data_IF_527367354256
#
_entry.id   IF_527367354256
#
_cell.length_a   1.000
_cell.length_b   1.000
_cell.length_c   1.000
_cell.angle_alpha   90.00
_cell.angle_beta   90.00
_cell.angle_gamma   90.00
#
_symmetry.space_group_name_H-M   'P 1'
#
loop_
_entity.id
_entity.type
_entity.pdbx_description
1 polymer ?
#
# COMPACT_ATOMS: atom_id res chain seq x y z
N UNK A 1 27.52 18.53 23.95
CA UNK A 1 28.04 17.96 23.25
C UNK A 1 26.95 16.82 22.68
N UNK A 2 26.12 17.35 21.88
CA UNK A 2 25.12 16.29 21.85
C UNK A 2 25.42 15.98 20.17
N UNK A 3 25.71 14.44 20.67
CA UNK A 3 26.11 13.52 18.53
C UNK A 3 24.90 14.44 17.56
N UNK A 4 25.56 14.62 17.20
CA UNK A 4 24.85 14.67 15.45
C UNK A 4 24.43 13.02 15.37
N UNK A 5 23.07 12.59 15.29
CA UNK A 5 22.65 11.38 15.14
C UNK A 5 22.06 11.53 13.35
N UNK A 6 22.85 10.80 12.84
CA UNK A 6 22.70 10.69 11.15
C UNK A 6 21.00 10.72 10.95
N UNK A 7 20.13 11.51 10.18
CA UNK A 7 18.57 11.53 10.14
C UNK A 7 19.54 10.41 9.14
N UNK A 8 18.17 8.77 9.38
CA UNK A 8 17.94 8.07 8.87
C UNK A 8 16.60 8.18 8.29
N UNK A 9 16.24 8.66 7.14
CA UNK A 9 15.23 9.10 6.00
C UNK A 9 14.25 7.56 6.20
N UNK A 10 13.43 7.54 6.50
CA UNK A 10 12.50 6.45 6.73
C UNK A 10 11.38 6.43 6.00
N UNK A 11 10.90 6.08 4.69
CA UNK A 11 9.77 5.97 4.02
C UNK A 11 8.64 5.05 4.06
N UNK A 12 7.53 5.97 4.40
CA UNK A 12 6.20 5.39 5.31
C UNK A 12 5.71 4.14 3.97
N UNK A 13 5.90 4.53 2.82
CA UNK A 13 5.80 3.97 1.65
C UNK A 13 6.70 3.95 0.29
N UNK A 14 7.02 2.83 -0.36
CA UNK A 14 7.63 3.43 -1.74
C UNK A 14 6.98 2.21 -2.29
N UNK A 15 7.35 2.36 -3.71
CA UNK A 15 6.48 1.55 -4.72
C UNK A 15 8.10 1.19 -5.94
N UNK A 16 8.43 0.02 -6.27
CA UNK A 16 9.18 -0.29 -6.69
C UNK A 16 9.19 -1.78 -7.39
N UNK A 17 8.89 -2.07 -8.78
CA UNK A 17 8.63 -3.25 -9.77
C UNK A 17 7.59 -3.70 -9.46
N UNK A 18 6.52 -3.20 -9.44
CA UNK A 18 5.27 -3.19 -9.34
C UNK A 18 4.67 -4.27 -7.58
N UNK A 19 5.37 -3.77 -7.28
CA UNK A 19 4.95 -3.94 -5.78
C UNK A 19 5.17 -2.62 -4.71
N UNK A 20 4.56 -2.83 -4.11
CA UNK A 20 4.31 -1.64 -2.05
C UNK A 20 4.72 -2.36 -1.30
N UNK A 21 5.64 -1.19 -0.70
CA UNK A 21 6.71 -1.67 0.18
C UNK A 21 5.77 -0.93 0.98
N UNK A 22 5.80 -1.01 2.14
CA UNK A 22 5.11 -0.54 3.66
C UNK A 22 6.38 -0.79 4.80
N UNK A 23 6.30 0.62 5.88
CA UNK A 23 7.12 0.75 6.66
C UNK A 23 5.79 -0.16 7.59
N UNK A 24 6.37 -1.24 8.44
CA UNK A 24 5.96 -1.62 9.39
C UNK A 24 5.96 -0.74 10.81
N UNK A 25 4.98 0.01 10.66
CA UNK A 25 4.84 0.54 12.17
C UNK A 25 4.60 -0.08 13.28
N UNK A 26 4.16 -1.00 13.30
CA UNK A 26 4.60 -2.51 14.23
C UNK A 26 5.48 -2.48 15.27
N UNK A 27 6.38 -2.41 14.08
CA UNK A 27 7.73 -3.01 14.87
C UNK A 27 8.74 -1.01 15.38
N UNK A 28 8.27 -0.62 15.04
CA UNK A 28 8.49 0.81 15.57
C UNK A 28 8.22 0.91 17.28
N UNK A 29 9.55 1.63 17.50
CA UNK A 29 10.63 2.07 17.36
C UNK A 29 12.28 1.38 17.27
N UNK A 30 11.38 0.25 17.17
CA UNK A 30 12.78 -1.35 18.13
C UNK A 30 13.38 -1.91 16.10
N UNK A 31 12.30 -1.83 15.46
CA UNK A 31 13.12 -2.72 14.27
C UNK A 31 12.46 -1.50 12.73
N UNK A 32 12.96 -1.64 11.75
CA UNK A 32 12.87 -0.52 10.54
C UNK A 32 12.57 -1.94 10.14
N UNK A 33 11.56 -2.45 9.32
CA UNK A 33 11.34 -3.25 7.89
C UNK A 33 10.43 -2.96 7.40
N UNK A 34 10.17 -3.13 6.46
CA UNK A 34 9.02 -3.47 5.33
C UNK A 34 8.27 -4.31 4.87
N UNK A 35 6.68 -4.18 4.84
CA UNK A 35 6.04 -5.91 4.25
C UNK A 35 5.75 -5.24 2.87
N UNK A 36 5.95 -6.04 1.79
CA UNK A 36 5.55 -6.28 0.92
C UNK A 36 4.21 -6.68 0.38
N UNK A 37 3.92 -5.55 -0.77
CA UNK A 37 2.20 -5.69 -0.90
C UNK A 37 2.84 -6.26 -2.48
N UNK A 38 2.28 -7.09 -3.02
CA UNK A 38 2.12 -7.70 -4.67
C UNK A 38 0.55 -7.61 -5.13
N UNK A 39 -0.48 -7.36 -4.30
CA UNK A 39 -1.85 -7.58 -4.89
C UNK A 39 -2.81 -6.34 -3.65
N UNK A 40 -3.89 -6.11 -4.02
CA UNK A 40 -4.67 -5.74 -3.15
C UNK A 40 -5.14 -6.61 -1.76
N UNK A 41 -5.15 -7.60 -1.92
CA UNK A 41 -5.36 -8.65 -0.07
C UNK A 41 -4.44 -8.07 0.79
N UNK A 42 -3.17 -8.01 0.02
CA UNK A 42 -1.73 -7.87 0.94
C UNK A 42 -1.89 -6.51 1.49
N UNK A 43 -2.30 -5.70 0.99
CA UNK A 43 -2.73 -4.07 1.69
C UNK A 43 -3.64 -4.05 2.74
N UNK A 44 -5.22 -5.09 2.05
CA UNK A 44 -6.08 -4.92 3.45
C UNK A 44 -5.48 -5.82 4.40
N UNK A 45 -4.66 -6.77 4.37
CA UNK A 45 -4.02 -7.44 5.72
C UNK A 45 -2.80 -6.41 6.29
N UNK A 46 -2.53 -5.57 5.51
CA UNK A 46 -1.87 -4.60 6.25
C UNK A 46 -2.06 -3.50 7.11
N UNK A 47 -3.29 -3.26 6.57
CA UNK A 47 -4.53 -1.98 6.98
C UNK A 47 -4.72 -2.60 8.72
N UNK A 48 -5.23 -3.91 8.50
CA UNK A 48 -6.09 -4.64 9.28
C UNK A 48 -4.98 -4.99 10.66
N UNK A 49 -4.03 -5.13 10.35
CA UNK A 49 -2.82 -5.26 11.36
C UNK A 49 -2.18 -4.61 11.82
N UNK A 50 -3.02 -3.17 11.25
CA UNK A 50 -2.29 -1.63 11.79
C UNK A 50 -0.46 -1.42 11.07
N UNK A 51 -0.27 -2.69 10.24
CA UNK A 51 1.38 -2.16 9.40
C UNK A 51 1.62 -1.06 8.97
N UNK A 52 0.35 -0.44 8.57
CA UNK A 52 -0.19 0.97 8.28
C UNK A 52 -1.49 1.44 8.62
N UNK A 53 -0.94 2.75 9.15
CA UNK A 53 -2.01 3.58 10.25
C UNK A 53 -2.33 4.69 9.95
N UNK A 54 -3.05 5.44 10.47
CA UNK A 54 -3.35 6.92 10.21
C UNK A 54 -4.27 7.57 8.86
N UNK A 55 -5.42 8.12 9.07
CA UNK A 55 -6.15 8.78 7.75
C UNK A 55 -5.57 9.01 6.43
N UNK A 56 -4.65 9.57 6.37
CA UNK A 56 -3.52 9.76 4.89
C UNK A 56 -2.83 8.58 4.53
N UNK A 57 -2.30 8.02 5.16
CA UNK A 57 -1.20 6.83 5.00
C UNK A 57 -2.41 5.18 4.61
N UNK A 58 -3.79 5.20 5.12
CA UNK A 58 -4.50 4.51 4.70
C UNK A 58 -5.49 4.51 3.52
N UNK A 59 -5.55 5.49 3.36
CA UNK A 59 -5.77 6.20 2.26
C UNK A 59 -5.20 6.31 0.93
N UNK A 60 -3.43 6.48 1.29
CA UNK A 60 -2.72 6.30 0.15
C UNK A 60 -2.67 4.81 -0.14
N UNK A 61 -2.46 3.96 0.92
CA UNK A 61 -1.86 2.09 0.58
C UNK A 61 -2.97 1.68 0.08
N UNK A 62 -4.81 2.21 0.33
CA UNK A 62 -5.39 1.61 -0.53
C UNK A 62 -5.66 1.92 -2.09
N UNK A 63 -4.95 3.05 -2.54
CA UNK A 63 -4.92 3.46 -4.00
C UNK A 63 -4.65 2.81 -4.50
N UNK A 64 -2.98 2.43 -3.68
CA UNK A 64 -1.96 1.11 -4.20
C UNK A 64 -2.88 0.08 -4.49
N UNK A 65 -2.96 -0.53 -3.41
CA UNK A 65 -3.91 -1.58 -3.41
C UNK A 65 -5.05 -1.51 -4.60
N UNK A 66 -5.62 -0.62 -5.15
CA UNK A 66 -6.41 -0.50 -6.04
C UNK A 66 -5.33 -0.58 -7.75
N UNK A 67 -4.22 -0.32 -7.33
CA UNK A 67 -3.13 -0.49 -8.76
C UNK A 67 -2.73 -1.31 -8.78
N UNK A 68 -2.04 -1.91 -7.87
CA UNK A 68 -1.94 -3.94 -7.65
C UNK A 68 -2.97 -4.24 -8.10
N UNK A 69 -4.16 -4.52 -7.83
CA UNK A 69 -4.91 -5.39 -8.24
C UNK A 69 -5.45 -5.43 -10.02
N UNK A 70 -5.24 -4.06 -10.42
CA UNK A 70 -5.49 -3.71 -11.76
C UNK A 70 -4.18 -4.26 -12.88
N UNK A 71 -2.99 -4.07 -12.20
CA UNK A 71 -1.74 -4.66 -12.67
C UNK A 71 -2.10 -6.06 -13.03
N UNK A 72 -2.02 -6.72 -12.05
CA UNK A 72 -2.37 -7.90 -11.34
C UNK A 72 -3.66 -9.05 -12.29
N UNK A 73 -4.54 -7.94 -13.36
CA UNK A 73 -5.30 -8.49 -13.76
C UNK A 73 -5.48 -8.46 -15.28
N UNK A 74 -3.55 -7.52 -15.84
CA UNK A 74 -2.89 -7.75 -16.93
C UNK A 74 -2.75 -9.26 -17.55
N UNK A 75 -4.42 -9.32 -18.61
CA UNK A 75 -3.79 -10.94 -19.44
C UNK A 75 -5.42 -11.10 -19.43
N UNK A 76 -6.30 -10.65 -18.62
CA UNK A 76 -7.90 -10.34 -19.38
C UNK A 76 -7.83 -9.30 -20.40
N UNK A 77 -8.71 -9.71 -21.89
CA UNK A 77 -9.05 -8.69 -22.78
C UNK A 77 -9.66 -7.25 -22.13
N UNK A 78 -8.49 -6.72 -21.80
CA UNK A 78 -9.22 -5.37 -21.04
C UNK A 78 -9.47 -3.91 -22.16
N UNK A 79 -10.61 -3.76 -23.06
CA UNK A 79 -11.06 -2.10 -23.69
C UNK A 79 -10.63 -1.44 -22.36
N UNK A 80 -9.69 -0.68 -22.01
CA UNK A 80 -9.55 0.14 -21.00
C UNK A 80 -11.15 0.63 -19.92
N UNK A 81 -10.78 0.03 -18.90
CA UNK A 81 -12.10 0.19 -17.72
C UNK A 81 -12.39 1.07 -18.32
N UNK A 82 -14.40 1.42 -18.31
CA UNK A 82 -15.02 2.32 -18.82
C UNK A 82 -14.94 3.13 -16.68
N UNK A 83 -15.19 4.33 -16.68
CA UNK A 83 -15.46 5.37 -15.25
C UNK A 83 -15.97 4.58 -14.13
N UNK A 84 -17.16 3.79 -14.88
CA UNK A 84 -18.08 2.57 -14.11
C UNK A 84 -17.37 1.68 -13.66
N UNK A 85 -16.61 0.62 -14.67
CA UNK A 85 -15.75 -0.57 -14.05
C UNK A 85 -14.63 0.06 -12.88
N UNK A 86 -13.73 1.09 -12.97
CA UNK A 86 -13.00 1.46 -12.13
C UNK A 86 -13.81 1.78 -10.82
N UNK A 87 -14.79 2.77 -10.77
CA UNK A 87 -15.91 2.71 -9.44
C UNK A 87 -15.84 1.74 -8.87
N UNK A 88 -16.52 0.54 -9.80
CA UNK A 88 -16.97 -0.74 -9.37
C UNK A 88 -15.86 -1.14 -8.74
N UNK A 89 -14.74 -1.37 -9.25
CA UNK A 89 -13.38 -1.99 -8.40
C UNK A 89 -13.03 -0.59 -7.38
N UNK A 90 -13.18 0.47 -7.33
CA UNK A 90 -12.68 1.04 -6.21
C UNK A 90 -13.54 1.09 -5.07
N UNK A 91 -14.94 0.54 -5.32
CA UNK A 91 -15.96 0.60 -4.57
C UNK A 91 -15.70 -1.16 -3.90
N UNK A 92 -15.63 -2.19 -4.65
CA UNK A 92 -15.38 -3.29 -4.10
C UNK A 92 -14.18 -3.19 -3.01
N UNK A 93 -13.03 -2.33 -3.18
CA UNK A 93 -11.90 -2.63 -2.66
C UNK A 93 -11.83 -1.77 -1.56
N UNK A 94 -12.78 -0.32 -1.79
CA UNK A 94 -13.04 0.54 -0.42
C UNK A 94 -13.93 -0.10 0.55
N UNK A 95 -14.86 -1.19 0.31
CA UNK A 95 -15.66 -1.68 1.21
C UNK A 95 -14.78 -3.05 1.67
N UNK A 96 -13.91 -3.50 1.35
CA UNK A 96 -12.89 -4.66 1.72
C UNK A 96 -11.92 -4.22 2.85
N UNK A 97 -11.41 -3.10 2.55
CA UNK A 97 -10.08 -2.45 3.44
C UNK A 97 -10.74 -2.12 4.75
#
# INVERSE_FOLDING_TARGET
MKKGGKLIMVETMRWEDETLFLLDQTKLPHVITYLSCQDYPDVKKAIQKLVVRGAPAIGAAAAYGLALGMLKSRGVKFNAPTAQEFYHQAQTIAWEL
#
